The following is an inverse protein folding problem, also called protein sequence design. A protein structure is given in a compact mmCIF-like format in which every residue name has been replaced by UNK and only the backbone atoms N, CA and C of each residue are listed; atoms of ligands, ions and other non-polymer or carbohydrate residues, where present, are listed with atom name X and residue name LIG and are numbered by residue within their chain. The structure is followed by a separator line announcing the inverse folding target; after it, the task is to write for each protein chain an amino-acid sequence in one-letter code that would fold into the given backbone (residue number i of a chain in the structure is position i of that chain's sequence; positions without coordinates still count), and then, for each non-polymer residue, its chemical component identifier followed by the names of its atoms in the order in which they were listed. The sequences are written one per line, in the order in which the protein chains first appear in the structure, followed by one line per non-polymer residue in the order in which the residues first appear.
data_IF_231803705608
#
_entry.id   IF_231803705608
#
_cell.length_a   1.000
_cell.length_b   1.000
_cell.length_c   1.000
_cell.angle_alpha   90.00
_cell.angle_beta   90.00
_cell.angle_gamma   90.00
#
_symmetry.space_group_name_H-M   'P 1'
#
loop_
_entity.id
_entity.type
_entity.pdbx_description
1 polymer ?
#
# COMPACT_ATOMS: atom_id res chain seq x y z
N UNK A 1 52.56 29.28 -53.07
CA UNK A 1 52.22 30.80 -53.11
C UNK A 1 51.09 31.38 -53.49
N UNK A 2 50.37 31.35 -52.49
CA UNK A 2 48.48 31.60 -53.22
C UNK A 2 47.92 32.71 -51.80
N UNK A 3 47.64 33.67 -51.89
CA UNK A 3 46.62 34.61 -51.21
C UNK A 3 45.53 34.76 -51.16
N UNK A 4 44.63 35.18 -49.83
CA UNK A 4 44.82 35.74 -48.93
C UNK A 4 43.74 35.88 -47.67
N UNK A 5 43.44 35.54 -46.23
CA UNK A 5 42.55 36.22 -45.64
C UNK A 5 41.10 36.21 -45.30
N UNK A 6 40.31 35.51 -44.39
CA UNK A 6 39.30 36.08 -43.94
C UNK A 6 39.11 36.28 -42.62
N UNK A 7 38.76 37.06 -41.48
CA UNK A 7 38.48 37.38 -40.12
C UNK A 7 37.32 36.67 -40.06
N UNK A 8 36.70 36.30 -38.79
CA UNK A 8 36.25 35.84 -38.45
C UNK A 8 35.58 36.11 -36.47
N UNK A 9 36.27 37.24 -35.77
CA UNK A 9 36.02 36.89 -34.68
C UNK A 9 34.71 36.43 -33.96
N UNK A 10 34.44 35.70 -32.37
CA UNK A 10 33.00 35.26 -31.92
C UNK A 10 33.50 34.67 -30.86
N UNK A 11 33.35 35.79 -29.58
CA UNK A 11 33.41 35.47 -28.43
C UNK A 11 31.96 34.82 -28.01
N UNK A 12 31.70 33.86 -27.40
CA UNK A 12 30.76 32.76 -27.28
C UNK A 12 30.93 32.25 -25.80
N UNK A 13 30.98 32.76 -24.79
CA UNK A 13 30.87 32.04 -23.41
C UNK A 13 29.93 30.75 -23.68
N UNK A 14 30.28 29.92 -23.12
CA UNK A 14 29.58 28.46 -22.88
C UNK A 14 30.22 27.48 -22.03
N UNK A 15 30.21 28.21 -20.43
CA UNK A 15 31.05 27.43 -19.26
C UNK A 15 29.59 26.50 -18.66
N UNK A 16 29.08 24.90 -19.79
CA UNK A 16 28.47 24.17 -18.79
C UNK A 16 29.16 23.76 -18.00
N UNK A 17 28.74 24.36 -16.85
CA UNK A 17 28.67 23.82 -15.12
C UNK A 17 28.86 21.77 -15.37
N UNK A 18 29.58 20.98 -15.14
CA UNK A 18 29.59 19.56 -14.94
C UNK A 18 28.84 19.59 -13.45
N UNK A 19 27.57 19.85 -12.86
CA UNK A 19 27.28 20.06 -11.35
C UNK A 19 26.71 19.03 -10.97
N UNK A 20 27.94 17.95 -10.45
CA UNK A 20 27.34 16.59 -9.97
C UNK A 20 26.44 16.40 -8.57
N UNK A 21 24.84 16.71 -9.07
CA UNK A 21 24.08 16.37 -8.09
C UNK A 21 24.11 14.55 -8.11
N UNK A 22 25.03 14.42 -7.34
CA UNK A 22 24.94 12.66 -6.68
C UNK A 22 23.86 12.71 -6.45
N UNK A 23 22.50 12.54 -6.86
CA UNK A 23 21.05 12.41 -6.02
C UNK A 23 21.26 11.13 -5.28
N UNK A 24 21.48 11.04 -4.60
CA UNK A 24 21.02 9.52 -3.35
C UNK A 24 19.58 9.14 -3.79
N UNK A 25 19.66 8.44 -4.96
CA UNK A 25 18.61 7.27 -5.31
C UNK A 25 18.79 6.40 -4.44
N UNK A 26 18.54 6.17 -3.37
CA UNK A 26 18.44 5.35 -2.11
C UNK A 26 17.74 4.16 -2.77
N UNK A 27 18.33 3.26 -3.30
CA UNK A 27 17.16 2.22 -3.82
C UNK A 27 16.69 1.75 -3.07
N UNK A 28 14.93 2.34 -3.14
CA UNK A 28 13.76 1.80 -2.75
C UNK A 28 13.29 0.13 -3.04
N UNK A 29 13.99 -0.16 -1.80
CA UNK A 29 14.52 -1.50 -2.51
C UNK A 29 12.57 -2.16 -2.43
N UNK A 30 11.80 -2.68 -3.31
CA UNK A 30 10.84 -3.42 -3.88
C UNK A 30 10.55 -4.12 -2.80
N UNK A 31 10.13 -3.94 -1.55
CA UNK A 31 9.60 -5.05 -0.57
C UNK A 31 8.47 -5.40 -1.66
N UNK A 32 8.74 -6.62 -2.18
CA UNK A 32 8.34 -7.39 -3.38
C UNK A 32 7.67 -9.02 -2.30
N UNK A 33 6.25 -9.58 -2.56
CA UNK A 33 6.03 -10.65 -1.74
C UNK A 33 5.36 -10.04 -0.34
N UNK A 34 4.13 -9.93 -0.08
CA UNK A 34 3.22 -9.54 1.13
C UNK A 34 4.15 -10.89 1.97
N UNK A 35 4.72 -10.18 3.21
CA UNK A 35 5.28 -10.84 4.25
C UNK A 35 3.94 -11.14 4.52
N UNK A 36 4.29 -12.44 5.01
CA UNK A 36 3.48 -13.20 5.74
C UNK A 36 3.75 -12.63 7.20
N UNK A 37 2.27 -12.76 7.71
CA UNK A 37 2.27 -12.54 9.13
C UNK A 37 3.30 -13.42 10.47
N UNK A 38 4.50 -12.42 10.76
CA UNK A 38 5.27 -13.11 12.02
C UNK A 38 4.92 -12.54 12.99
N UNK A 39 4.29 -13.77 13.76
CA UNK A 39 4.18 -13.83 15.19
C UNK A 39 5.61 -14.11 15.90
N UNK A 40 5.34 -13.18 17.35
CA UNK A 40 6.50 -13.37 18.54
C UNK A 40 6.25 -14.58 19.04
N UNK A 41 7.17 -15.28 19.53
CA UNK A 41 7.68 -16.50 19.85
C UNK A 41 6.75 -16.69 21.14
N UNK A 42 6.04 -16.43 21.69
CA UNK A 42 5.04 -16.42 22.31
C UNK A 42 3.58 -16.14 21.62
N UNK A 43 3.13 -16.37 20.52
CA UNK A 43 2.37 -15.43 19.91
C UNK A 43 1.70 -14.76 20.59
N UNK A 44 1.86 -13.74 21.15
CA UNK A 44 0.81 -12.60 21.99
C UNK A 44 1.09 -11.58 21.34
N UNK A 45 1.84 -11.24 20.14
CA UNK A 45 1.74 -10.03 18.99
C UNK A 45 2.11 -11.07 17.54
N UNK A 46 1.72 -9.65 16.58
CA UNK A 46 1.86 -10.53 15.01
C UNK A 46 2.59 -9.41 14.53
N UNK A 47 3.20 -9.03 13.98
CA UNK A 47 3.85 -7.81 12.69
C UNK A 47 3.50 -8.46 11.19
N UNK A 48 2.62 -7.47 10.83
CA UNK A 48 1.96 -8.05 9.38
C UNK A 48 1.70 -6.10 8.90
N UNK A 49 1.62 -5.96 7.84
CA UNK A 49 0.76 -4.83 7.01
C UNK A 49 -0.48 -4.98 6.71
N UNK A 50 -1.15 -3.92 6.86
CA UNK A 50 -2.79 -3.95 6.70
C UNK A 50 -3.42 -4.45 5.29
N UNK A 51 -2.41 -4.13 3.82
CA UNK A 51 -2.87 -4.28 2.82
C UNK A 51 -1.50 -4.32 1.86
N UNK A 52 0.28 -5.47 2.05
CA UNK A 52 0.66 -5.65 0.86
C UNK A 52 0.74 -5.54 0.02
N UNK A 53 -0.55 -5.92 -0.41
CA UNK A 53 -0.77 -6.21 -2.02
C UNK A 53 -0.98 -4.89 -2.85
N UNK A 54 -0.92 -3.64 -2.03
CA UNK A 54 -1.30 -2.29 -2.65
C UNK A 54 0.14 -1.88 -3.27
N UNK A 55 1.05 -2.54 -2.54
CA UNK A 55 2.64 -1.69 -2.98
C UNK A 55 2.84 -2.51 -4.12
N UNK A 56 2.26 -3.88 -4.64
CA UNK A 56 2.56 -4.43 -5.99
C UNK A 56 1.98 -3.17 -7.15
N UNK A 57 1.76 -2.47 -7.61
CA UNK A 57 0.95 -2.00 -8.37
C UNK A 57 2.07 -0.85 -8.69
N UNK A 58 2.76 -0.65 -10.16
CA UNK A 58 4.17 -0.35 -10.59
C UNK A 58 3.42 0.71 -11.30
N UNK A 59 4.64 1.58 -11.23
CA UNK A 59 4.92 3.31 -11.67
C UNK A 59 3.49 3.76 -12.89
N UNK A 60 3.61 3.22 -13.95
CA UNK A 60 2.41 3.67 -14.97
C UNK A 60 0.82 3.39 -14.46
N UNK A 61 0.85 2.49 -13.46
CA UNK A 61 -0.52 2.28 -12.84
C UNK A 61 -0.59 3.63 -11.52
N UNK A 62 0.05 3.89 -11.15
CA UNK A 62 0.44 5.03 -10.07
C UNK A 62 0.54 6.30 -10.65
N UNK A 63 0.82 6.19 -12.08
CA UNK A 63 0.60 7.74 -13.19
C UNK A 63 -0.87 7.91 -13.77
N UNK A 64 -1.46 7.06 -13.76
CA UNK A 64 -3.22 6.64 -13.93
C UNK A 64 -4.12 7.06 -12.94
N UNK A 65 -3.88 6.47 -11.87
CA UNK A 65 -5.05 6.75 -10.62
C UNK A 65 -4.47 7.19 -9.55
N UNK A 66 -2.95 7.51 -9.47
CA UNK A 66 -2.47 8.27 -8.76
C UNK A 66 -1.74 7.49 -7.77
N UNK A 67 -0.60 8.41 -6.59
CA UNK A 67 0.44 7.35 -5.79
C UNK A 67 -0.41 6.51 -4.44
N UNK A 68 -1.36 7.55 -4.23
CA UNK A 68 -2.41 7.07 -2.97
C UNK A 68 -1.13 6.87 -1.83
N UNK A 69 -1.83 5.87 -0.66
CA UNK A 69 -1.44 5.68 1.00
C UNK A 69 -0.53 4.33 0.41
N UNK A 70 -0.48 3.65 -0.83
CA UNK A 70 -0.12 2.34 -0.97
C UNK A 70 1.46 2.32 -0.33
N UNK A 71 2.36 3.12 -0.08
CA UNK A 71 3.47 2.49 0.98
C UNK A 71 3.15 2.46 2.60
N UNK A 72 2.08 3.39 3.31
CA UNK A 72 1.79 3.45 4.34
C UNK A 72 0.31 2.17 4.63
N UNK A 73 -0.24 1.47 3.87
CA UNK A 73 -0.47 0.10 3.68
C UNK A 73 0.13 -0.87 3.73
N UNK A 74 1.29 -0.53 2.95
CA UNK A 74 2.29 -1.79 3.06
C UNK A 74 3.24 -1.65 4.07
N UNK A 75 3.43 -0.79 4.95
CA UNK A 75 4.20 -0.60 6.57
C UNK A 75 3.74 -1.57 6.87
N UNK A 76 4.73 -2.83 7.87
CA UNK A 76 4.19 -4.12 8.48
C UNK A 76 4.39 -3.34 10.20
N UNK A 77 2.95 -3.32 10.61
CA UNK A 77 2.73 -2.55 12.26
C UNK A 77 2.64 -3.75 12.97
N UNK A 78 2.70 -4.02 14.32
CA UNK A 78 2.56 -5.12 15.30
C UNK A 78 1.70 -3.97 16.00
N UNK A 79 0.64 -5.22 15.93
CA UNK A 79 -0.45 -5.65 16.88
C UNK A 79 -0.62 -6.60 17.66
N UNK A 80 -1.40 -6.71 18.63
CA UNK A 80 -1.41 -7.97 19.79
C UNK A 80 -2.23 -8.80 19.11
N UNK A 81 -1.95 -10.17 19.41
CA UNK A 81 -3.37 -11.23 19.12
C UNK A 81 -3.92 -11.45 19.80
N UNK A 82 -5.67 -10.96 19.59
CA UNK A 82 -6.36 -10.82 20.35
C UNK A 82 -6.82 -12.79 20.18
N UNK A 83 -6.91 -13.55 21.61
CA UNK A 83 -6.96 -15.08 21.57
C UNK A 83 -8.70 -15.02 21.79
N UNK A 84 -9.42 -15.23 21.38
CA UNK A 84 -11.08 -15.31 21.41
C UNK A 84 -11.59 -16.48 22.65
N UNK A 85 -10.93 -17.82 22.91
CA UNK A 85 -11.11 -18.59 23.87
C UNK A 85 -10.70 -18.25 24.89
N UNK A 86 -9.85 -17.69 25.37
CA UNK A 86 -9.10 -17.20 26.38
C UNK A 86 -9.30 -15.65 26.84
N UNK A 87 -10.18 -14.77 26.22
CA UNK A 87 -10.38 -13.77 26.44
C UNK A 87 -11.91 -13.98 26.80
N UNK A 88 -12.68 -14.86 26.88
CA UNK A 88 -14.48 -15.59 27.33
C UNK A 88 -15.29 -14.99 25.92
N UNK A 89 -14.72 -14.71 24.33
CA UNK A 89 -15.17 -14.22 23.71
C UNK A 89 -15.84 -15.05 22.82
N UNK A 90 -16.79 -15.19 22.22
CA UNK A 90 -17.77 -16.40 21.64
C UNK A 90 -18.01 -15.58 20.62
N UNK A 91 -17.70 -16.13 18.95
CA UNK A 91 -18.13 -15.03 18.11
C UNK A 91 -19.77 -16.00 17.73
N UNK A 92 -20.30 -15.09 17.19
CA UNK A 92 -21.71 -15.05 17.36
C UNK A 92 -22.37 -14.80 15.57
N UNK A 93 -21.70 -13.85 14.68
CA UNK A 93 -22.12 -13.53 13.51
C UNK A 93 -21.14 -13.23 13.08
N UNK A 94 -20.99 -13.20 11.75
CA UNK A 94 -19.84 -12.86 10.37
C UNK A 94 -21.29 -11.88 9.75
N UNK A 95 -20.45 -10.85 9.84
CA UNK A 95 -21.09 -9.85 8.39
C UNK A 95 -19.84 -9.40 7.48
N UNK A 96 -20.58 -8.19 6.96
CA UNK A 96 -19.97 -7.42 5.94
C UNK A 96 -19.93 -7.89 4.41
N UNK A 97 -21.33 -7.90 3.84
CA UNK A 97 -21.37 -7.89 2.33
C UNK A 97 -20.78 -7.38 1.26
N UNK A 98 -20.72 -6.07 0.71
CA UNK A 98 -19.86 -4.65 0.24
C UNK A 98 -19.10 -4.23 0.85
N UNK A 99 -18.74 -4.39 2.24
CA UNK A 99 -18.67 -3.37 3.25
C UNK A 99 -17.36 -4.23 4.25
N UNK A 100 -16.28 -3.68 4.94
CA UNK A 100 -15.63 -4.08 5.64
C UNK A 100 -16.05 -5.86 6.32
N UNK A 101 -15.80 -6.30 6.52
CA UNK A 101 -15.88 -8.17 7.31
C UNK A 101 -15.90 -7.84 8.56
N UNK A 102 -17.52 -8.17 9.50
CA UNK A 102 -17.50 -7.46 10.66
C UNK A 102 -17.33 -8.87 11.46
N UNK A 103 -17.27 -8.93 12.89
CA UNK A 103 -17.29 -10.11 13.45
C UNK A 103 -17.91 -9.72 15.46
N UNK A 104 -18.82 -10.24 15.23
CA UNK A 104 -19.79 -9.91 16.13
C UNK A 104 -19.31 -10.76 17.29
N UNK A 105 -19.07 -10.87 18.23
CA UNK A 105 -18.62 -11.24 19.41
C UNK A 105 -19.53 -10.91 20.95
N UNK A 106 -19.10 -12.33 21.73
CA UNK A 106 -20.24 -12.13 23.12
C UNK A 106 -19.68 -12.34 24.09
N UNK A 107 -19.52 -11.60 25.42
CA UNK A 107 -18.90 -12.15 26.79
C UNK A 107 -19.89 -13.05 27.62
N UNK A 108 -19.17 -13.86 28.16
CA UNK A 108 -19.86 -14.37 28.89
C UNK A 108 -20.33 -13.48 29.99
N UNK A 109 -20.58 -11.93 30.09
CA UNK A 109 -21.06 -11.08 30.98
C UNK A 109 -22.16 -10.53 30.17
N UNK A 110 -22.84 -11.29 29.34
CA UNK A 110 -23.64 -10.86 28.05
C UNK A 110 -23.37 -9.38 27.27
N UNK A 111 -22.23 -8.93 27.47
CA UNK A 111 -21.39 -7.40 26.66
C UNK A 111 -21.33 -8.01 25.04
N UNK A 112 -21.55 -7.19 24.52
CA UNK A 112 -21.59 -7.38 23.14
C UNK A 112 -20.09 -6.79 21.90
N UNK A 113 -19.40 -7.01 21.89
CA UNK A 113 -18.14 -6.28 20.77
C UNK A 113 -18.28 -6.68 19.26
N UNK A 114 -18.04 -5.61 18.17
CA UNK A 114 -17.90 -5.36 17.15
C UNK A 114 -16.64 -5.36 16.40
N UNK A 115 -15.71 -6.62 16.13
CA UNK A 115 -14.38 -5.99 15.22
C UNK A 115 -15.06 -6.00 13.70
N UNK A 116 -13.85 -5.24 13.21
CA UNK A 116 -13.89 -4.73 11.92
C UNK A 116 -12.70 -5.11 11.01
N UNK A 117 -13.10 -5.40 9.79
CA UNK A 117 -11.57 -5.61 8.95
C UNK A 117 -10.78 -4.28 8.79
N UNK A 118 -9.88 -3.87 8.49
CA UNK A 118 -9.08 -2.32 8.04
C UNK A 118 -9.39 -2.76 6.58
N UNK A 119 -8.76 -3.50 5.92
CA UNK A 119 -8.43 -3.74 4.17
C UNK A 119 -10.24 -3.87 3.98
N UNK A 120 -10.68 -3.04 3.03
CA UNK A 120 -11.79 -3.56 2.55
C UNK A 120 -11.94 -3.80 1.06
N UNK A 121 -12.85 -4.79 0.95
CA UNK A 121 -12.95 -5.52 -0.65
C UNK A 121 -13.98 -4.54 -1.80
N UNK A 122 -14.16 -3.85 -1.83
CA UNK A 122 -14.58 -2.90 -3.09
C UNK A 122 -14.80 -3.69 -3.85
N UNK A 123 -14.06 -5.35 -4.46
CA UNK A 123 -14.69 -5.91 -5.63
C UNK A 123 -15.76 -6.97 -5.29
N UNK A 124 -16.22 -6.86 -4.23
CA UNK A 124 -17.49 -7.91 -4.14
C UNK A 124 -18.68 -7.14 -4.15
N UNK A 125 -19.10 -5.98 -4.72
CA UNK A 125 -19.95 -5.38 -5.05
C UNK A 125 -20.37 -5.22 -6.63
N UNK A 126 -19.45 -5.39 -7.06
CA UNK A 126 -19.81 -5.81 -8.81
C UNK A 126 -20.19 -6.62 -9.43
N UNK A 127 -21.04 -6.61 -10.10
CA UNK A 127 -22.19 -7.54 -10.75
C UNK A 127 -21.28 -8.89 -11.46
N UNK A 128 -21.95 -9.58 -11.43
CA UNK A 128 -21.23 -11.09 -12.60
C UNK A 128 -20.86 -10.38 -14.08
N UNK A 129 -19.30 -10.98 -14.66
CA UNK A 129 -19.14 -10.60 -16.02
C UNK A 129 -17.75 -9.56 -15.49
N UNK A 130 -17.98 -8.37 -14.94
CA UNK A 130 -16.80 -7.41 -14.60
C UNK A 130 -15.96 -7.60 -14.35
N UNK A 131 -16.32 -8.55 -13.49
CA UNK A 131 -14.78 -8.99 -11.90
C UNK A 131 -13.67 -8.56 -12.59
N UNK A 132 -13.04 -9.59 -13.79
CA UNK A 132 -11.79 -9.67 -14.16
C UNK A 132 -11.26 -8.02 -14.61
N UNK A 133 -11.98 -7.31 -15.07
CA UNK A 133 -11.49 -5.96 -15.78
C UNK A 133 -11.79 -4.77 -14.50
N UNK A 134 -12.73 -4.94 -13.74
CA UNK A 134 -12.60 -3.84 -12.69
C UNK A 134 -12.67 -3.95 -11.51
N UNK A 135 -12.56 -4.93 -10.70
CA UNK A 135 -11.91 -5.68 -9.82
C UNK A 135 -10.59 -5.24 -9.09
N UNK A 136 -9.71 -5.50 -10.03
CA UNK A 136 -8.16 -4.97 -10.20
C UNK A 136 -7.97 -3.56 -9.41
N UNK A 137 -8.95 -2.57 -9.94
CA UNK A 137 -9.18 -1.14 -10.03
C UNK A 137 -9.84 -0.87 -8.78
N UNK A 138 -10.60 -1.34 -8.28
CA UNK A 138 -11.88 -0.85 -7.21
C UNK A 138 -11.28 -1.43 -6.27
N UNK A 139 -10.74 -2.81 -5.72
CA UNK A 139 -10.12 -3.19 -4.63
C UNK A 139 -8.78 -1.84 -4.35
N UNK A 140 -7.79 -2.09 -5.66
CA UNK A 140 -6.93 -0.30 -5.02
C UNK A 140 -7.19 0.35 -4.96
N UNK A 141 -8.55 0.96 -4.89
CA UNK A 141 -8.81 2.17 -4.71
C UNK A 141 -9.28 2.53 -3.45
N UNK A 142 -9.08 1.29 -2.72
CA UNK A 142 -9.09 0.94 -1.02
C UNK A 142 -7.83 2.08 -0.59
N UNK A 143 -6.79 1.93 -0.87
CA UNK A 143 -5.85 2.40 -0.61
C UNK A 143 -6.06 3.98 -0.63
N UNK A 144 -6.72 4.77 -1.56
CA UNK A 144 -6.37 6.33 -1.77
C UNK A 144 -6.96 6.94 -0.25
N UNK A 145 -7.44 6.16 0.58
CA UNK A 145 -7.43 6.73 2.19
C UNK A 145 -6.84 6.14 2.94
N UNK A 146 -5.83 6.92 3.63
CA UNK A 146 -5.27 5.74 5.33
C UNK A 146 -5.99 4.40 5.67
N UNK A 147 -4.94 3.54 5.84
CA UNK A 147 -5.63 2.53 6.24
C UNK A 147 -5.68 2.89 8.10
N UNK A 148 -5.18 3.84 8.71
CA UNK A 148 -5.13 4.09 10.08
C UNK A 148 -5.65 5.40 10.23
N UNK A 149 -6.79 5.99 11.16
CA UNK A 149 -7.03 7.26 11.53
C UNK A 149 -8.40 7.26 12.61
#
# INVERSE_FOLDING_TARGET
MFTSKLYGTGLGSALLAAALLSSCAEPATPTNAAARPAFGPDSAWVRVAAGAHYARRGWWWQRLWGPHYRQLWATPVTAPVLRLGVAGLLPVQVGGSFQPNTLRLHTADGRTFVLRSVDKDLSRSLPPGLGSLAAPVLRDQTCAAPPYG
#
